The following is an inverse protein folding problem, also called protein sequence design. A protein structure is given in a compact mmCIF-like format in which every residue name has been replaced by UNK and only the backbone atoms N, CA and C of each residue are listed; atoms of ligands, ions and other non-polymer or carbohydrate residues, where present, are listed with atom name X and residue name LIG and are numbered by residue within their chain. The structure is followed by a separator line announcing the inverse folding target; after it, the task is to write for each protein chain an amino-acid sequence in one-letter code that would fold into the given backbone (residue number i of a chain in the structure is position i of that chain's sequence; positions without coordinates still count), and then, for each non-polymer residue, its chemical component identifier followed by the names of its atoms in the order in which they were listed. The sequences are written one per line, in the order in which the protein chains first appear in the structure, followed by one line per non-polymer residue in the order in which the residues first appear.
data_IF_158966019490
#
_entry.id   IF_158966019490
#
_cell.length_a   1.000
_cell.length_b   1.000
_cell.length_c   1.000
_cell.angle_alpha   90.00
_cell.angle_beta   90.00
_cell.angle_gamma   90.00
#
_symmetry.space_group_name_H-M   'P 1'
#
loop_
_entity.id
_entity.type
_entity.pdbx_description
1 polymer ?
#
# COMPACT_ATOMS: atom_id res chain seq x y z
N UNK A 1 0.33 -1.35 -13.14
CA UNK A 1 1.72 0.18 -12.95
C UNK A 1 0.98 1.42 -13.03
N UNK A 2 0.52 1.30 -14.24
CA UNK A 2 0.09 2.88 -15.00
C UNK A 2 -1.06 3.32 -14.34
N UNK A 3 -2.40 2.29 -13.50
CA UNK A 3 -3.32 2.25 -13.11
C UNK A 3 -3.01 2.80 -11.66
N UNK A 4 -2.44 2.66 -11.08
CA UNK A 4 -2.12 2.57 -9.49
C UNK A 4 -1.24 4.43 -9.47
N UNK A 5 -0.61 4.45 -10.14
CA UNK A 5 -0.19 5.87 -10.47
C UNK A 5 -1.32 7.10 -11.11
N UNK A 6 -1.78 6.25 -11.62
CA UNK A 6 -3.18 7.55 -12.20
C UNK A 6 -4.21 7.37 -11.45
N UNK A 7 -4.57 6.66 -10.44
CA UNK A 7 -5.46 7.00 -9.24
C UNK A 7 -5.04 7.50 -8.34
N UNK A 8 -3.84 7.89 -8.17
CA UNK A 8 -2.95 8.13 -6.95
C UNK A 8 -2.85 10.48 -7.33
N UNK A 9 -2.10 9.98 -8.65
CA UNK A 9 -2.28 11.37 -9.25
C UNK A 9 -4.18 12.24 -9.85
N UNK A 10 -5.04 11.28 -9.91
CA UNK A 10 -6.20 11.76 -10.39
C UNK A 10 -6.83 12.58 -9.05
N UNK A 11 -7.06 14.18 -9.19
CA UNK A 11 -8.11 14.86 -8.87
C UNK A 11 -9.12 14.88 -9.12
N UNK A 12 -10.00 14.70 -8.48
CA UNK A 12 -11.98 14.38 -8.84
C UNK A 12 -12.37 16.15 -8.69
N UNK A 13 -11.66 17.16 -9.38
CA UNK A 13 -11.75 18.63 -9.06
C UNK A 13 -13.20 18.71 -10.29
N UNK A 14 -13.90 18.57 -11.31
CA UNK A 14 -14.63 18.39 -12.22
C UNK A 14 -15.42 17.62 -12.12
N UNK A 15 -16.32 17.12 -11.82
CA UNK A 15 -17.40 16.04 -11.66
C UNK A 15 -18.23 16.51 -10.51
N UNK A 16 -19.27 17.23 -10.90
CA UNK A 16 -20.57 17.57 -10.09
C UNK A 16 -20.94 16.67 -9.13
N UNK A 17 -20.14 15.74 -8.29
CA UNK A 17 -20.64 14.48 -7.14
C UNK A 17 -21.25 15.83 -6.00
N UNK A 18 -22.11 15.96 -5.88
CA UNK A 18 -22.98 16.91 -4.55
C UNK A 18 -22.04 15.82 -3.81
N UNK A 19 -20.88 17.06 -2.82
CA UNK A 19 -20.57 17.29 -1.51
C UNK A 19 -20.27 15.71 -0.94
N UNK A 20 -19.77 14.98 -1.57
CA UNK A 20 -18.96 14.38 -0.50
C UNK A 20 -17.99 14.54 -0.37
N UNK A 21 -17.27 15.78 0.26
CA UNK A 21 -16.09 16.05 0.87
C UNK A 21 -16.01 15.72 2.17
N UNK A 22 -15.70 14.24 2.15
CA UNK A 22 -15.65 13.73 3.45
C UNK A 22 -14.38 14.34 3.74
N UNK A 23 -14.24 14.93 4.87
CA UNK A 23 -13.32 15.33 5.72
C UNK A 23 -12.27 13.98 6.36
N UNK A 24 -10.66 13.89 5.28
CA UNK A 24 -9.63 12.70 5.62
C UNK A 24 -10.09 11.62 4.69
N UNK A 25 -10.91 11.46 3.54
CA UNK A 25 -11.02 10.57 2.84
C UNK A 25 -10.02 10.83 2.11
N UNK A 26 -9.24 11.09 1.54
CA UNK A 26 -7.81 10.83 0.95
C UNK A 26 -6.67 9.58 1.92
N UNK A 27 -6.83 9.99 3.29
CA UNK A 27 -5.82 8.91 4.33
C UNK A 27 -6.67 7.65 4.46
N UNK A 28 -7.65 7.39 3.83
CA UNK A 28 -7.95 6.25 3.72
C UNK A 28 -8.00 5.62 2.86
N UNK A 29 -7.84 6.41 1.50
CA UNK A 29 -7.31 5.95 0.14
C UNK A 29 -6.02 5.29 0.12
N UNK A 30 -5.25 6.44 0.87
CA UNK A 30 -3.59 6.21 0.62
C UNK A 30 -3.74 4.48 1.72
N UNK A 31 -4.35 4.54 3.01
CA UNK A 31 -4.03 3.37 3.82
C UNK A 31 -4.58 2.48 2.62
N UNK A 32 -5.88 2.16 2.26
CA UNK A 32 -6.22 1.09 1.70
C UNK A 32 -5.46 1.07 0.48
N UNK A 33 -4.35 1.63 -0.16
CA UNK A 33 -3.90 1.33 -1.45
C UNK A 33 -2.51 0.91 -0.76
N UNK A 34 -1.88 1.20 0.05
CA UNK A 34 -0.50 0.17 0.42
C UNK A 34 -0.73 -0.76 1.56
N UNK A 35 -1.85 -0.97 1.61
CA UNK A 35 -2.83 -2.28 2.79
C UNK A 35 -2.67 -3.70 1.37
N UNK A 36 -3.40 -3.27 0.34
CA UNK A 36 -3.82 -3.76 -0.97
C UNK A 36 -1.91 -4.52 -1.72
N UNK A 37 -1.48 -3.03 -1.60
CA UNK A 37 -0.15 -3.24 -2.15
C UNK A 37 0.98 -4.21 -1.70
N UNK A 38 0.85 -4.11 -0.71
CA UNK A 38 1.74 -5.17 0.62
C UNK A 38 1.18 -6.59 0.37
N UNK A 39 0.07 -6.74 0.33
CA UNK A 39 -0.47 -7.85 0.45
C UNK A 39 -0.18 -8.63 -1.05
N UNK A 40 -0.45 -7.94 -1.90
CA UNK A 40 0.00 -8.11 -3.77
C UNK A 40 1.57 -8.29 -3.58
N UNK A 41 1.57 -7.52 -3.18
CA UNK A 41 3.69 -7.95 -3.20
C UNK A 41 4.41 -9.07 -2.32
N UNK A 42 3.63 -9.19 -1.19
CA UNK A 42 3.88 -10.39 -0.60
C UNK A 42 3.84 -11.32 -1.43
N UNK A 43 2.43 -12.09 -1.83
CA UNK A 43 2.15 -12.99 -2.68
C UNK A 43 2.50 -13.23 -3.78
N UNK A 44 3.53 -12.11 -4.34
CA UNK A 44 3.88 -12.07 -5.59
C UNK A 44 5.48 -12.56 -5.42
N UNK A 45 6.49 -11.69 -4.19
CA UNK A 45 7.12 -12.49 -3.88
C UNK A 45 7.90 -13.79 -3.49
N UNK A 46 6.70 -14.13 -2.86
CA UNK A 46 6.58 -15.54 -2.39
C UNK A 46 6.50 -16.78 -3.79
N UNK A 47 5.68 -16.20 -4.51
CA UNK A 47 5.61 -16.82 -6.07
C UNK A 47 6.95 -16.79 -6.79
N UNK A 48 7.43 -15.48 -6.69
CA UNK A 48 9.00 -15.56 -7.47
C UNK A 48 9.93 -16.35 -6.98
N UNK A 49 9.75 -16.61 -5.35
CA UNK A 49 10.91 -17.03 -4.74
C UNK A 49 10.63 -18.73 -4.94
N UNK A 50 9.17 -19.32 -4.76
CA UNK A 50 9.20 -20.12 -4.51
C UNK A 50 9.30 -21.07 -3.61
N UNK A 51 8.90 -19.74 -2.70
CA UNK A 51 8.92 -20.01 -0.83
C UNK A 51 9.89 -20.50 -0.34
N UNK A 52 11.12 -19.86 -1.28
CA UNK A 52 12.57 -19.95 -0.59
C UNK A 52 12.67 -19.25 0.39
N UNK A 53 11.60 -18.07 0.40
CA UNK A 53 12.07 -17.44 1.37
C UNK A 53 11.64 -17.44 2.71
N UNK A 54 11.54 -16.85 4.22
CA UNK A 54 11.28 -17.34 4.47
C UNK A 54 9.82 -16.27 4.52
N UNK A 55 8.48 -16.49 5.31
CA UNK A 55 7.77 -15.65 5.50
C UNK A 55 7.67 -14.53 6.20
N UNK A 56 8.39 -14.08 7.16
CA UNK A 56 8.82 -13.18 7.52
C UNK A 56 9.79 -12.13 7.21
N UNK A 57 10.63 -13.00 6.54
CA UNK A 57 11.81 -12.03 5.70
C UNK A 57 11.69 -11.38 4.50
N UNK A 58 10.10 -12.24 3.99
CA UNK A 58 9.37 -11.43 2.91
C UNK A 58 8.07 -10.64 3.11
N UNK A 59 7.82 -10.86 4.48
CA UNK A 59 7.23 -9.67 5.07
C UNK A 59 7.24 -8.07 5.26
N UNK A 60 8.78 -8.12 6.11
CA UNK A 60 9.77 -7.57 6.48
C UNK A 60 10.27 -6.59 5.44
N UNK A 61 10.51 -7.18 4.37
CA UNK A 61 10.87 -6.71 3.19
C UNK A 61 9.61 -5.85 2.19
N UNK A 62 8.91 -6.86 2.05
CA UNK A 62 7.53 -5.89 1.93
C UNK A 62 6.71 -4.41 2.55
N UNK A 63 7.06 -4.55 3.55
CA UNK A 63 6.59 -3.64 4.71
C UNK A 63 7.46 -2.58 3.69
N UNK A 64 9.00 -2.57 4.41
CA UNK A 64 10.03 -1.73 3.78
C UNK A 64 9.99 -1.41 2.56
N UNK A 65 10.07 -2.01 1.67
CA UNK A 65 9.61 -1.17 0.55
C UNK A 65 8.88 -0.64 0.16
N UNK A 66 7.41 -0.83 0.36
CA UNK A 66 6.22 -0.13 0.49
C UNK A 66 6.38 0.78 1.43
N UNK A 67 6.95 1.21 2.18
CA UNK A 67 7.09 2.69 2.87
C UNK A 67 8.13 3.16 2.54
N UNK A 68 8.74 3.07 2.02
CA UNK A 68 10.13 3.59 1.43
C UNK A 68 9.52 4.06 -0.27
N UNK A 69 8.74 3.59 -0.87
CA UNK A 69 7.67 3.86 -2.07
C UNK A 69 7.20 4.50 -1.71
N UNK A 70 6.28 4.46 -0.35
CA UNK A 70 5.14 5.22 0.21
C UNK A 70 5.94 7.13 0.11
N UNK A 71 6.90 6.97 0.80
CA UNK A 71 7.69 8.50 1.43
C UNK A 71 8.17 8.60 -0.13
N UNK A 72 8.61 8.10 -0.99
CA UNK A 72 9.03 8.56 -2.04
C UNK A 72 8.47 9.11 -3.31
N UNK A 73 7.11 8.72 -3.08
CA UNK A 73 5.76 9.44 -3.62
C UNK A 73 5.77 10.29 -3.31
N UNK A 74 5.11 10.11 -1.88
CA UNK A 74 5.08 11.63 -0.95
C UNK A 74 5.61 12.78 -1.41
N UNK A 75 7.36 12.68 -1.19
CA UNK A 75 7.58 13.77 -1.65
C UNK A 75 7.75 14.42 -2.81
N UNK A 76 7.65 13.67 -3.74
CA UNK A 76 7.32 14.06 -5.40
C UNK A 76 6.15 14.78 -5.07
N UNK A 77 5.48 14.28 -4.22
CA UNK A 77 3.80 15.10 -4.59
C UNK A 77 4.07 16.53 -4.02
N UNK A 78 4.62 16.70 -2.44
CA UNK A 78 5.23 17.74 -2.75
C UNK A 78 5.62 18.71 -3.57
N UNK A 79 6.96 18.32 -3.66
CA UNK A 79 7.49 19.22 -5.02
C UNK A 79 6.84 19.89 -6.23
N UNK A 80 5.82 18.67 -7.15
CA UNK A 80 5.33 18.68 -8.25
C UNK A 80 4.06 19.36 -8.08
N UNK A 81 3.27 18.92 -6.59
CA UNK A 81 1.70 18.99 -7.37
C UNK A 81 1.46 20.32 -6.38
N UNK A 82 1.42 21.64 -6.83
CA UNK A 82 0.95 22.88 -6.16
C UNK A 82 -0.30 23.44 -5.64
N UNK A 83 -1.10 22.41 -5.64
CA UNK A 83 -2.05 22.28 -4.04
C UNK A 83 -2.34 21.45 -3.15
N UNK A 84 -0.98 20.27 -3.01
CA UNK A 84 -1.28 19.59 -1.98
C UNK A 84 -0.09 19.72 -0.92
N UNK A 85 -0.09 20.28 0.15
CA UNK A 85 1.02 20.25 1.39
C UNK A 85 1.34 18.48 1.45
N UNK A 86 2.73 18.38 1.16
CA UNK A 86 2.74 16.86 1.63
C UNK A 86 2.43 16.59 3.13
N UNK A 87 1.55 15.89 3.27
CA UNK A 87 1.30 15.46 4.62
C UNK A 87 1.78 14.62 5.16
N UNK A 88 2.51 14.63 6.48
CA UNK A 88 2.96 14.09 7.46
C UNK A 88 1.95 12.41 8.18
N UNK A 89 0.95 13.33 7.39
CA UNK A 89 -0.19 11.77 7.76
C UNK A 89 -0.71 11.49 6.67
N UNK A 90 -0.15 11.48 5.32
CA UNK A 90 -0.40 10.42 4.55
C UNK A 90 0.75 9.67 4.75
N UNK A 91 2.30 10.00 4.69
CA UNK A 91 2.62 9.06 4.99
C UNK A 91 2.55 8.12 6.19
N UNK A 92 2.09 8.28 6.97
CA UNK A 92 1.91 7.73 8.18
C UNK A 92 0.32 7.01 7.73
N UNK A 93 -0.37 7.43 6.95
CA UNK A 93 -1.32 6.61 6.43
C UNK A 93 -1.30 5.14 5.31
N UNK A 94 -0.33 5.17 4.57
CA UNK A 94 0.96 4.58 3.74
C UNK A 94 1.33 3.29 4.59
N UNK A 95 1.90 3.87 5.52
CA UNK A 95 3.06 3.19 6.48
C UNK A 95 2.19 1.85 7.50
N UNK A 96 0.96 2.76 7.87
CA UNK A 96 0.18 1.85 8.53
C UNK A 96 -0.50 0.86 7.67
N UNK A 97 -1.31 1.45 6.29
CA UNK A 97 -1.66 0.49 5.89
C UNK A 97 -0.59 -0.96 4.93
N UNK A 98 0.55 -0.46 5.25
CA UNK A 98 1.59 -1.55 4.71
C UNK A 98 1.55 -2.82 5.57
N UNK A 99 1.78 -1.84 6.89
CA UNK A 99 2.03 -3.17 8.14
C UNK A 99 0.54 -3.89 8.40
N UNK A 100 -0.46 -3.45 8.19
CA UNK A 100 -1.56 -3.93 8.17
C UNK A 100 -1.98 -4.93 7.34
N UNK A 101 -1.54 -4.62 6.17
CA UNK A 101 -1.23 -5.70 4.74
C UNK A 101 -0.51 -6.90 5.40
N UNK A 102 0.20 -6.32 6.11
CA UNK A 102 1.45 -7.90 6.35
C UNK A 102 0.56 -8.77 7.41
N UNK A 103 0.61 -7.63 8.31
CA UNK A 103 -0.16 -8.64 9.32
C UNK A 103 -1.40 -9.24 9.14
N UNK A 104 -2.35 -8.76 8.07
CA UNK A 104 -3.49 -9.77 7.19
C UNK A 104 -2.59 -11.07 6.71
N UNK A 105 -1.68 -10.60 5.96
CA UNK A 105 -0.97 -12.24 5.46
C UNK A 105 -0.52 -13.04 6.53
N UNK A 106 0.19 -12.36 7.67
CA UNK A 106 0.63 -13.21 8.79
C UNK A 106 -0.27 -14.01 9.18
N UNK A 107 -1.55 -13.88 9.74
CA UNK A 107 -2.85 -14.17 10.25
C UNK A 107 -3.19 -15.30 9.25
N UNK A 108 -3.59 -14.96 8.14
CA UNK A 108 -3.65 -15.98 7.19
C UNK A 108 -3.25 -17.03 6.95
N UNK A 109 -1.31 -16.80 6.51
CA UNK A 109 -0.75 -17.91 7.33
C UNK A 109 -0.78 -18.67 8.55
N UNK A 110 -1.36 -18.25 9.54
CA UNK A 110 -0.43 -18.93 10.35
C UNK A 110 -2.01 -20.02 11.07
N UNK A 111 -3.83 -18.63 10.37
CA UNK A 111 -4.34 -19.76 10.39
C UNK A 111 -4.77 -20.78 9.26
N UNK A 112 -4.32 -20.99 8.52
CA UNK A 112 -3.88 -22.15 7.36
C UNK A 112 -3.13 -22.54 7.44
N UNK A 113 -2.87 -23.86 8.70
CA UNK A 113 -1.85 -24.84 8.59
C UNK A 113 -1.49 -25.68 7.48
N UNK A 114 -0.43 -24.32 6.69
CA UNK A 114 0.03 -25.33 5.62
C UNK A 114 -0.77 -25.01 4.50
N UNK A 115 -0.47 -23.43 3.92
CA UNK A 115 -1.00 -24.00 1.90
C UNK A 115 0.24 -25.11 1.62
N UNK A 116 0.11 -26.40 1.53
CA UNK A 116 1.06 -26.82 1.08
C UNK A 116 1.00 -26.79 -0.43
N UNK A 117 2.00 -25.89 -0.37
CA UNK A 117 3.06 -25.73 -1.92
C UNK A 117 3.51 -26.95 -2.14
N UNK A 118 3.05 -27.70 -2.14
CA UNK A 118 3.90 -28.64 -3.19
C UNK A 118 3.86 -28.58 -4.64
N UNK A 119 5.50 -28.63 -4.69
CA UNK A 119 6.12 -28.82 -5.78
C UNK A 119 6.17 -30.46 -6.38
#
# INVERSE_FOLDING_TARGET
MAFGTFSSLYSFSGVDAQSFSIPHFDKAVHFMFYFVACILGVFFLRERSNGKMNLMKTLIAMVFATVVFGILIEVIQYEYTAQRMGDVYDALANSIGSICGALTVKLFFLRKRQLKWKY
#
